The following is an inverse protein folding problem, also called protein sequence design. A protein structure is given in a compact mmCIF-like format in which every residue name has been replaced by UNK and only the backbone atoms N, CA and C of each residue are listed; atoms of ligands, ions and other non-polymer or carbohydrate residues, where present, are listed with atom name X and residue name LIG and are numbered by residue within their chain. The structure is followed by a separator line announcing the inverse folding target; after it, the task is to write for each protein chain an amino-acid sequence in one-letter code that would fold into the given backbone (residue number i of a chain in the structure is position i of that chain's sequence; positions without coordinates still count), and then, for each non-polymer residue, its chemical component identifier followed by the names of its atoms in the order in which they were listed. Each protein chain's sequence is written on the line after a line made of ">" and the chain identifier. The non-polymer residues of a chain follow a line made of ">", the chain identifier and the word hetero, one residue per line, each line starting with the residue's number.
data_IF_433592737785
#
_entry.id   IF_433592737785
#
_cell.length_a   1.000
_cell.length_b   1.000
_cell.length_c   1.000
_cell.angle_alpha   90.00
_cell.angle_beta   90.00
_cell.angle_gamma   90.00
#
_symmetry.space_group_name_H-M   'P 1'
#
loop_
_entity.id
_entity.type
_entity.pdbx_description
1 polymer ?
#
# COMPACT_ATOMS: atom_id res chain seq x y z
N UNK A 1 14.77 14.19 -18.80
CA UNK A 1 13.76 15.77 -18.83
C UNK A 1 12.55 15.40 -17.76
N UNK A 2 11.96 15.11 -19.00
CA UNK A 2 10.22 14.68 -18.86
C UNK A 2 9.88 14.63 -17.29
N UNK A 3 10.79 13.45 -16.62
CA UNK A 3 10.45 13.45 -15.40
C UNK A 3 11.24 13.75 -14.41
N UNK A 4 11.71 14.81 -14.31
CA UNK A 4 11.91 15.49 -13.51
C UNK A 4 11.01 16.91 -13.69
N UNK A 5 10.66 17.36 -14.87
CA UNK A 5 10.10 18.54 -14.88
C UNK A 5 8.12 18.20 -13.95
N UNK A 6 7.76 17.23 -14.22
CA UNK A 6 6.61 16.53 -13.57
C UNK A 6 6.78 16.54 -12.43
N UNK A 7 8.36 15.78 -11.86
CA UNK A 7 8.25 15.90 -10.10
C UNK A 7 7.96 17.22 -9.78
N UNK A 8 9.15 18.08 -10.35
CA UNK A 8 8.78 19.47 -9.74
C UNK A 8 7.26 20.84 -9.39
N UNK A 9 6.75 19.49 -10.90
CA UNK A 9 5.12 20.33 -10.86
C UNK A 9 4.79 20.00 -9.97
N UNK A 10 4.96 18.57 -9.49
CA UNK A 10 3.94 17.59 -8.62
C UNK A 10 4.58 18.02 -6.93
N UNK A 11 5.65 18.46 -6.62
CA UNK A 11 6.29 18.88 -5.56
C UNK A 11 5.44 20.65 -5.54
N UNK A 12 5.41 21.08 -6.12
CA UNK A 12 4.77 22.91 -6.10
C UNK A 12 4.01 22.83 -5.90
N UNK A 13 2.82 21.65 -6.48
CA UNK A 13 1.28 21.68 -5.80
C UNK A 13 1.16 20.96 -4.72
N UNK A 14 1.98 20.10 -3.75
CA UNK A 14 2.20 19.52 -3.01
C UNK A 14 2.10 20.66 -1.80
N UNK A 15 3.33 21.73 -1.79
CA UNK A 15 3.58 23.10 -0.95
C UNK A 15 2.59 24.09 -1.30
N UNK A 16 2.03 24.31 -2.32
CA UNK A 16 0.69 25.28 -2.44
C UNK A 16 -0.75 24.48 -1.92
N UNK A 17 -1.02 23.54 -2.32
CA UNK A 17 -1.82 22.61 -1.31
C UNK A 17 -1.80 22.91 0.25
N UNK A 18 -0.63 22.69 0.67
CA UNK A 18 0.07 22.47 2.03
C UNK A 18 -0.12 24.05 2.78
N UNK A 19 -0.17 24.83 2.25
CA UNK A 19 -0.27 26.21 2.77
C UNK A 19 -1.77 26.65 2.70
N UNK A 20 -2.35 26.31 1.59
CA UNK A 20 -3.88 26.41 1.73
C UNK A 20 -4.76 25.74 2.61
N UNK A 21 -4.60 24.45 3.02
CA UNK A 21 -5.27 23.81 4.23
C UNK A 21 -4.57 24.07 5.47
N UNK A 22 -3.26 24.65 5.61
CA UNK A 22 -2.72 25.14 7.05
C UNK A 22 -3.54 26.36 7.29
N UNK A 23 -3.34 27.30 6.08
CA UNK A 23 -4.13 28.65 6.48
C UNK A 23 -6.17 28.24 6.87
N UNK A 24 -6.42 27.72 6.02
CA UNK A 24 -8.05 26.87 6.11
C UNK A 24 -8.48 26.78 7.34
N UNK A 25 -7.44 25.81 8.12
CA UNK A 25 -7.11 25.51 9.24
C UNK A 25 -6.98 25.90 9.99
N UNK A 26 -6.05 27.10 10.26
CA UNK A 26 -5.66 28.42 10.75
C UNK A 26 -7.08 29.70 11.39
N UNK A 27 -7.94 29.25 10.16
CA UNK A 27 -8.98 30.86 10.03
C UNK A 27 -10.38 29.82 11.13
N UNK A 28 -10.08 28.29 11.20
CA UNK A 28 -11.49 27.54 11.81
C UNK A 28 -11.76 27.68 13.21
N UNK A 29 -12.12 28.59 14.05
CA UNK A 29 -12.26 28.88 15.15
C UNK A 29 -13.26 28.52 16.07
N UNK A 30 -13.97 27.47 15.19
CA UNK A 30 -14.82 26.72 16.05
C UNK A 30 -14.74 25.34 16.72
N UNK A 31 -13.53 25.16 17.29
CA UNK A 31 -13.03 23.53 18.10
C UNK A 31 -12.03 24.20 18.74
N UNK A 32 -12.18 23.43 19.92
CA UNK A 32 -11.31 23.41 21.17
C UNK A 32 -9.71 23.17 20.73
N UNK A 33 -8.54 23.56 21.38
CA UNK A 33 -7.19 23.65 20.05
C UNK A 33 -6.80 22.54 20.41
N UNK A 34 -7.21 21.70 21.31
CA UNK A 34 -6.89 19.77 20.89
C UNK A 34 -7.35 19.20 19.71
N UNK A 35 -8.56 19.64 19.95
CA UNK A 35 -9.30 19.00 18.85
C UNK A 35 -8.85 19.25 17.45
N UNK A 36 -8.50 20.75 17.28
CA UNK A 36 -8.26 21.82 16.33
C UNK A 36 -6.48 20.95 15.45
N UNK A 37 -5.79 21.10 16.96
CA UNK A 37 -4.36 20.29 16.63
C UNK A 37 -4.21 18.78 15.75
N UNK A 38 -5.42 18.03 16.63
CA UNK A 38 -5.37 17.03 16.19
C UNK A 38 -6.23 16.33 14.72
N UNK A 39 -6.91 17.23 14.53
CA UNK A 39 -7.49 17.25 12.97
C UNK A 39 -6.42 17.79 12.18
N UNK A 40 -5.62 19.27 12.32
CA UNK A 40 -4.35 19.56 11.50
C UNK A 40 -3.55 17.83 11.18
N UNK A 41 -3.38 17.64 11.96
CA UNK A 41 -2.17 16.36 12.01
C UNK A 41 -2.89 15.68 11.32
N UNK A 42 -4.23 14.89 11.49
CA UNK A 42 -5.07 14.13 11.16
C UNK A 42 -5.56 14.47 9.84
N UNK A 43 -5.69 14.97 9.07
CA UNK A 43 -5.60 15.45 7.67
C UNK A 43 -4.04 15.32 6.64
N UNK A 44 -2.92 15.58 7.39
CA UNK A 44 -1.62 15.24 6.94
C UNK A 44 -1.27 13.58 7.21
N UNK A 45 -1.96 12.76 8.14
CA UNK A 45 -1.25 11.53 8.54
C UNK A 45 -2.16 10.55 7.78
N UNK A 46 -3.61 11.31 7.40
CA UNK A 46 -4.75 10.09 6.77
C UNK A 46 -4.10 9.88 5.31
N UNK A 47 -3.56 11.02 3.82
CA UNK A 47 -3.25 10.68 2.91
C UNK A 47 -2.08 9.54 3.38
N UNK A 48 -0.90 9.40 3.84
CA UNK A 48 0.30 8.94 3.89
C UNK A 48 -0.18 7.58 4.54
N UNK A 49 -1.13 7.16 5.45
CA UNK A 49 -1.50 5.57 5.60
C UNK A 49 -1.96 5.52 4.75
N UNK A 50 -3.16 5.93 3.95
CA UNK A 50 -3.56 5.64 2.33
C UNK A 50 -2.88 5.14 1.66
N UNK A 51 -1.62 5.79 1.36
CA UNK A 51 -1.19 5.21 0.26
C UNK A 51 -0.30 4.11 0.54
N UNK A 52 0.08 4.26 1.78
CA UNK A 52 0.97 3.38 2.45
C UNK A 52 -0.12 1.66 2.17
N UNK A 53 -1.38 1.71 2.61
CA UNK A 53 -2.01 0.92 2.81
C UNK A 53 -2.62 0.09 1.58
N UNK A 54 -2.72 1.21 0.62
CA UNK A 54 -3.23 0.72 -1.08
C UNK A 54 -1.77 0.06 -1.87
N UNK A 55 -0.58 0.48 -1.49
CA UNK A 55 0.59 0.00 -1.59
C UNK A 55 0.64 -1.55 -1.45
N UNK A 56 0.72 -1.62 -0.08
CA UNK A 56 0.59 -3.41 1.09
C UNK A 56 -0.45 -4.10 0.10
N UNK A 57 -1.68 -3.62 -0.51
CA UNK A 57 -2.77 -4.10 -1.04
C UNK A 57 -2.27 -4.50 -2.48
N UNK A 58 -1.98 -3.96 -3.27
CA UNK A 58 -1.44 -3.69 -4.65
C UNK A 58 0.14 -4.27 -5.24
N UNK A 59 0.57 -4.67 -3.75
CA UNK A 59 1.96 -5.46 -3.64
C UNK A 59 2.05 -6.56 -4.18
N UNK A 60 2.41 -7.48 -5.60
CA UNK A 60 1.90 -8.32 -6.17
C UNK A 60 2.76 -9.24 -5.09
N UNK A 61 2.22 -10.75 -4.92
CA UNK A 61 2.84 -11.40 -4.25
C UNK A 61 3.43 -12.33 -5.24
N UNK A 62 4.83 -12.67 -4.53
CA UNK A 62 5.85 -13.81 -5.56
C UNK A 62 4.60 -14.62 -5.64
N UNK A 63 5.18 -14.69 -7.48
CA UNK A 63 4.10 -16.16 -8.14
C UNK A 63 4.40 -17.40 -7.25
N UNK A 64 3.52 -18.14 -6.95
CA UNK A 64 4.45 -19.49 -6.06
C UNK A 64 5.71 -20.14 -7.00
N UNK A 65 6.26 -20.87 -6.60
CA UNK A 65 7.28 -21.04 -6.89
C UNK A 65 7.20 -22.06 -7.75
N UNK A 66 7.02 -22.63 -8.85
CA UNK A 66 6.57 -24.35 -9.07
C UNK A 66 7.73 -24.90 -8.10
N UNK A 67 6.18 -25.75 -7.24
CA UNK A 67 7.23 -26.41 -6.33
C UNK A 67 8.00 -27.35 -6.99
N UNK A 68 8.78 -27.83 -7.05
CA UNK A 68 9.19 -28.79 -7.71
C UNK A 68 8.27 -30.08 -7.26
N UNK A 69 7.19 -30.54 -7.66
CA UNK A 69 6.73 -31.84 -7.46
C UNK A 69 7.87 -32.39 -7.97
N UNK A 70 8.22 -33.57 -6.56
CA UNK A 70 9.07 -34.61 -6.31
C UNK A 70 8.85 -35.35 -8.30
N UNK A 71 9.54 -35.56 -9.09
CA UNK A 71 9.90 -36.28 -10.08
C UNK A 71 9.27 -37.78 -9.91
N UNK A 72 7.74 -38.16 -9.62
CA UNK A 72 8.17 -39.57 -10.45
C UNK A 72 7.66 -40.79 -8.64
N UNK A 73 7.54 -40.22 -7.82
CA UNK A 73 6.83 -40.87 -6.59
C UNK A 73 5.54 -41.88 -6.83
N UNK A 74 6.09 -43.07 -7.50
CA UNK A 74 4.74 -43.94 -7.61
C UNK A 74 3.91 -44.39 -6.82
N UNK A 75 2.93 -45.19 -7.84
CA UNK A 75 1.73 -46.02 -7.00
C UNK A 75 2.49 -46.89 -6.24
N UNK A 76 2.13 -47.38 -5.13
CA UNK A 76 2.69 -48.34 -3.72
C UNK A 76 1.22 -49.17 -3.91
N UNK A 77 0.35 -49.93 -4.98
CA UNK A 77 -0.50 -51.04 -4.52
C UNK A 77 0.33 -52.14 -4.20
N UNK A 78 -0.03 -52.97 -3.17
CA UNK A 78 0.56 -54.59 -2.67
C UNK A 78 -0.29 -55.12 -3.13
N UNK A 79 -0.47 -55.84 -4.45
CA UNK A 79 -1.29 -56.92 -4.83
C UNK A 79 -0.57 -58.07 -5.28
N UNK A 80 -0.56 -58.93 -4.04
CA UNK A 80 -0.43 -60.78 -4.17
C UNK A 80 -1.83 -61.20 -5.16
N UNK A 81 -1.42 -62.16 -6.42
CA UNK A 81 -1.98 -63.25 -6.62
C UNK A 81 -1.85 -63.45 -8.32
N UNK A 82 -1.45 -64.38 -8.94
CA UNK A 82 -1.46 -65.91 -9.08
C UNK A 82 -1.53 -66.43 -10.20
N UNK A 83 -0.72 -67.57 -10.69
CA UNK A 83 -1.44 -68.53 -11.63
C UNK A 83 -1.00 -68.12 -12.59
N UNK A 84 -0.01 -69.37 -14.12
CA UNK A 84 -0.04 -69.99 -14.64
C UNK A 84 0.80 -70.71 -14.85
#
# INVERSE_FOLDING_TARGET
>A
MELSFFSYIAIILYVVLSICVTAFLITREELEPFQKGAQIFLVWLIPYFAAISLWLLNREKPAPKPSKKPFGGGPQDSGVAGGE
#
